data_IF_775538590954
#
_entry.id   IF_775538590954
#
_cell.length_a   1.000
_cell.length_b   1.000
_cell.length_c   1.000
_cell.angle_alpha   90.00
_cell.angle_beta   90.00
_cell.angle_gamma   90.00
#
_symmetry.space_group_name_H-M   'P 1'
#
loop_
_entity.id
_entity.type
_entity.pdbx_description
1 polymer ?
#
# COMPACT_ATOMS: atom_id res chain seq x y z
N UNK A 1 36.00 13.93 -29.78
CA UNK A 1 35.79 13.16 -28.42
C UNK A 1 34.97 14.12 -27.86
N UNK A 2 33.58 13.08 -27.42
CA UNK A 2 32.59 13.01 -26.86
C UNK A 2 32.43 13.81 -25.43
N UNK A 3 31.90 15.16 -25.25
CA UNK A 3 31.47 15.45 -23.56
C UNK A 3 30.59 14.92 -23.15
N UNK A 4 30.79 14.47 -21.81
CA UNK A 4 29.83 14.16 -20.73
C UNK A 4 29.03 14.95 -20.71
N UNK A 5 27.28 14.71 -20.73
CA UNK A 5 26.56 15.62 -20.27
C UNK A 5 26.34 14.91 -19.03
N UNK A 6 26.25 15.33 -17.96
CA UNK A 6 26.12 14.90 -16.51
C UNK A 6 24.73 14.98 -15.85
N UNK A 7 23.70 13.69 -16.64
CA UNK A 7 22.13 14.02 -16.35
C UNK A 7 21.91 14.16 -14.71
N UNK A 8 21.67 15.16 -13.99
CA UNK A 8 21.22 15.01 -12.39
C UNK A 8 20.01 14.49 -12.47
N UNK A 9 19.53 13.89 -11.93
CA UNK A 9 18.22 13.78 -11.40
C UNK A 9 17.48 14.65 -10.02
N UNK A 10 16.47 15.09 -10.90
CA UNK A 10 15.83 16.61 -9.71
C UNK A 10 14.48 15.78 -9.26
N UNK A 11 15.07 15.56 -8.24
CA UNK A 11 13.37 14.50 -7.59
C UNK A 11 13.41 15.86 -6.74
N UNK A 12 12.14 16.17 -6.83
CA UNK A 12 11.81 17.27 -5.94
C UNK A 12 11.07 17.49 -4.53
N UNK A 13 10.84 15.67 -4.13
CA UNK A 13 10.15 15.44 -3.37
C UNK A 13 11.03 15.61 -1.89
N UNK A 14 11.89 16.24 -1.55
CA UNK A 14 12.58 16.99 -0.22
C UNK A 14 12.24 17.94 0.37
N UNK A 15 11.77 18.75 -0.01
CA UNK A 15 11.70 20.34 0.28
C UNK A 15 9.86 20.48 1.23
N UNK A 16 8.94 19.38 1.64
CA UNK A 16 7.80 20.06 1.81
C UNK A 16 7.66 19.39 3.84
N UNK A 17 8.37 19.01 4.43
CA UNK A 17 8.52 18.69 5.97
C UNK A 17 9.82 19.30 6.52
N UNK A 18 9.70 21.07 6.93
CA UNK A 18 10.29 21.46 7.47
C UNK A 18 10.30 23.56 7.30
N UNK A 19 9.27 23.65 8.33
CA UNK A 19 8.91 25.28 8.27
C UNK A 19 7.62 24.91 9.65
N UNK A 20 7.62 25.63 10.77
CA UNK A 20 6.74 25.86 11.74
C UNK A 20 6.10 27.36 11.55
N UNK A 21 4.47 26.96 11.80
CA UNK A 21 3.28 27.53 11.32
C UNK A 21 3.01 28.90 12.50
N UNK A 22 3.23 30.09 12.65
CA UNK A 22 2.48 30.82 13.42
C UNK A 22 1.03 31.08 13.71
N UNK A 23 0.58 30.85 14.85
CA UNK A 23 -1.02 31.37 15.30
C UNK A 23 -1.49 32.15 14.72
N UNK A 24 -2.70 33.10 13.90
CA UNK A 24 -3.80 33.58 14.60
C UNK A 24 -5.02 33.90 14.14
N UNK A 25 -5.84 33.25 14.53
CA UNK A 25 -7.66 33.72 14.49
C UNK A 25 -8.05 34.63 13.05
N UNK A 26 -9.21 33.92 13.15
CA UNK A 26 -10.65 34.07 12.45
C UNK A 26 -11.29 33.32 12.56
N UNK A 27 -12.83 33.78 13.53
CA UNK A 27 -13.97 32.87 12.83
C UNK A 27 -14.65 33.62 12.46
N UNK A 28 -15.55 32.54 11.19
CA UNK A 28 -16.67 33.18 10.63
C UNK A 28 -17.34 31.84 10.44
N UNK A 29 -19.16 31.82 11.61
CA UNK A 29 -19.76 30.44 11.02
C UNK A 29 -20.42 30.43 10.08
N UNK A 30 -20.56 29.73 9.37
CA UNK A 30 -21.81 29.53 7.72
C UNK A 30 -22.64 28.01 8.13
N UNK A 31 -23.75 28.23 8.44
CA UNK A 31 -24.33 27.21 8.84
C UNK A 31 -25.39 26.01 7.83
N UNK A 32 -25.37 25.00 7.49
CA UNK A 32 -25.84 24.03 6.61
C UNK A 32 -27.18 23.58 6.91
N UNK A 33 -27.93 23.95 6.82
CA UNK A 33 -29.08 23.60 6.95
C UNK A 33 -29.47 21.45 6.01
N UNK A 34 -29.89 20.77 7.25
CA UNK A 34 -29.98 19.74 7.17
C UNK A 34 -31.84 19.55 6.71
N UNK A 35 -31.94 19.14 5.51
CA UNK A 35 -33.27 19.01 5.47
C UNK A 35 -33.37 16.96 5.76
N UNK A 36 -34.17 16.32 6.75
CA UNK A 36 -34.45 15.09 6.80
C UNK A 36 -35.63 14.83 6.00
N UNK A 37 -35.43 13.29 5.32
CA UNK A 37 -36.64 12.71 5.00
C UNK A 37 -36.94 11.49 4.94
N UNK A 38 -37.96 11.11 5.34
CA UNK A 38 -38.56 9.85 6.21
C UNK A 38 -38.43 8.40 5.57
N UNK A 39 -37.75 7.37 5.97
CA UNK A 39 -38.54 6.33 5.06
C UNK A 39 -38.92 5.08 6.44
N UNK A 40 -40.32 4.86 6.17
CA UNK A 40 -41.11 3.92 6.79
C UNK A 40 -40.70 2.50 6.72
N UNK A 41 -41.06 2.13 8.08
CA UNK A 41 -40.51 0.91 8.67
C UNK A 41 -42.06 -0.08 8.38
N UNK A 42 -41.55 -1.56 7.39
CA UNK A 42 -42.94 -2.28 7.47
C UNK A 42 -42.58 -3.76 7.58
N UNK A 43 -43.13 -4.52 8.89
CA UNK A 43 -43.09 -5.29 9.64
C UNK A 43 -44.04 -6.24 9.07
N UNK A 44 -43.60 -7.87 8.32
CA UNK A 44 -43.96 -9.15 8.53
C UNK A 44 -43.48 -10.40 8.56
N UNK A 45 -44.33 -11.06 9.16
CA UNK A 45 -44.51 -12.37 9.35
C UNK A 45 -45.65 -13.32 9.34
N UNK A 46 -45.67 -14.52 9.20
CA UNK A 46 -45.23 -15.68 8.37
C UNK A 46 -46.23 -16.09 8.20
N UNK A 47 -46.07 -17.36 7.45
CA UNK A 47 -46.69 -18.59 7.72
C UNK A 47 -46.11 -20.01 7.40
N UNK A 48 -46.56 -21.21 8.71
CA UNK A 48 -46.35 -22.40 8.61
C UNK A 48 -46.47 -23.50 7.27
N UNK A 49 -45.76 -24.12 7.45
CA UNK A 49 -46.49 -25.65 7.24
C UNK A 49 -45.29 -26.70 7.60
N UNK A 50 -45.54 -27.92 7.44
CA UNK A 50 -44.89 -29.00 8.20
C UNK A 50 -45.07 -29.83 7.06
N UNK A 51 -43.59 -30.64 7.57
CA UNK A 51 -43.56 -32.19 6.75
C UNK A 51 -42.58 -33.26 7.84
N UNK A 52 -43.04 -34.06 7.43
CA UNK A 52 -42.95 -35.17 8.94
C UNK A 52 -41.33 -36.22 8.43
N UNK A 53 -40.55 -36.22 9.51
CA UNK A 53 -39.70 -37.20 10.88
C UNK A 53 -39.01 -38.48 9.79
N UNK A 54 -38.38 -38.97 10.11
CA UNK A 54 -38.43 -39.80 11.37
C UNK A 54 -36.74 -39.50 12.52
N UNK A 55 -37.00 -40.15 13.68
CA UNK A 55 -35.73 -40.09 15.01
C UNK A 55 -34.75 -41.15 14.65
N UNK A 56 -33.75 -40.79 15.13
CA UNK A 56 -32.74 -41.65 15.71
C UNK A 56 -31.92 -41.16 17.14
N UNK A 57 -32.21 -41.94 18.32
CA UNK A 57 -31.47 -42.10 19.21
C UNK A 57 -30.27 -41.06 19.84
N UNK A 58 -29.73 -40.71 20.80
CA UNK A 58 -28.15 -40.62 21.33
C UNK A 58 -27.28 -41.47 21.92
N UNK A 59 -26.19 -41.05 21.23
CA UNK A 59 -24.80 -41.79 22.32
C UNK A 59 -23.83 -42.15 21.17
N UNK A 60 -22.74 -41.43 21.81
CA UNK A 60 -21.26 -41.36 21.13
C UNK A 60 -20.70 -39.87 21.11
N UNK A 61 -19.71 -39.74 22.27
CA UNK A 61 -18.81 -38.93 22.14
C UNK A 61 -17.49 -39.53 21.36
N UNK A 62 -17.27 -39.16 20.24
CA UNK A 62 -16.23 -39.23 19.34
C UNK A 62 -14.93 -37.89 19.49
N UNK A 63 -13.55 -38.12 19.80
CA UNK A 63 -13.07 -37.17 20.04
C UNK A 63 -12.17 -36.46 18.73
N UNK A 64 -12.81 -35.26 18.62
CA UNK A 64 -11.87 -34.59 17.63
C UNK A 64 -10.47 -34.53 17.42
N UNK A 65 -9.99 -34.76 16.82
CA UNK A 65 -8.41 -34.93 16.73
C UNK A 65 -8.00 -33.59 16.09
N UNK A 66 -7.14 -32.60 17.34
CA UNK A 66 -6.70 -31.44 16.88
C UNK A 66 -5.97 -31.00 15.43
N UNK A 67 -6.51 -30.43 14.74
CA UNK A 67 -6.13 -29.75 13.51
C UNK A 67 -4.93 -29.27 13.48
N UNK A 68 -3.49 -29.82 13.02
CA UNK A 68 -2.67 -28.83 12.99
C UNK A 68 -2.93 -27.56 12.30
N UNK A 69 -2.70 -26.49 12.98
CA UNK A 69 -2.93 -25.27 12.86
C UNK A 69 -1.27 -25.19 11.98
N UNK A 70 -1.20 -25.56 10.57
CA UNK A 70 -0.16 -24.88 10.19
C UNK A 70 -0.34 -22.98 9.68
N UNK A 71 0.62 -23.07 11.18
CA UNK A 71 0.94 -21.60 10.82
C UNK A 71 2.36 -21.97 9.81
N UNK A 72 1.46 -21.36 8.53
CA UNK A 72 2.63 -21.28 7.22
C UNK A 72 3.95 -19.97 8.59
N UNK A 73 4.38 -20.33 8.94
CA UNK A 73 5.55 -19.43 9.02
C UNK A 73 6.10 -18.89 7.33
N UNK A 74 5.72 -17.81 6.86
CA UNK A 74 6.25 -16.99 5.79
C UNK A 74 7.69 -16.91 5.88
N UNK A 75 8.29 -17.32 5.36
CA UNK A 75 9.56 -17.58 5.05
C UNK A 75 10.52 -15.83 4.85
N UNK A 76 9.63 -14.95 4.86
CA UNK A 76 9.76 -13.77 4.60
C UNK A 76 8.59 -12.68 5.39
N UNK A 77 9.21 -12.14 6.34
CA UNK A 77 7.90 -11.20 6.81
C UNK A 77 7.92 -9.94 6.04
N UNK A 78 6.41 -9.15 6.01
CA UNK A 78 5.84 -8.17 5.51
C UNK A 78 6.51 -6.90 5.22
N UNK A 79 7.30 -6.63 6.21
CA UNK A 79 7.82 -5.27 6.10
C UNK A 79 8.72 -5.15 5.18
N UNK A 80 8.81 -4.01 4.54
CA UNK A 80 9.48 -3.46 3.04
C UNK A 80 10.57 -2.01 3.26
N UNK A 81 10.97 -1.62 2.96
CA UNK A 81 11.58 -0.14 2.54
C UNK A 81 11.67 0.12 1.85
N UNK A 82 10.64 1.64 1.97
CA UNK A 82 10.88 2.48 1.27
C UNK A 82 12.22 3.40 1.09
N UNK A 83 12.96 3.68 -0.11
CA UNK A 83 14.34 4.27 0.22
C UNK A 83 14.55 4.94 -1.19
N UNK A 84 15.67 6.04 -0.85
CA UNK A 84 16.24 6.58 -1.60
C UNK A 84 17.70 6.67 -1.78
N UNK A 85 18.80 6.29 -0.46
CA UNK A 85 19.61 6.09 -0.96
C UNK A 85 19.82 4.32 -0.73
N UNK A 86 19.99 3.61 -1.19
CA UNK A 86 20.24 1.74 -1.44
C UNK A 86 21.28 1.53 0.22
N UNK A 87 22.30 2.14 0.39
CA UNK A 87 23.15 2.13 1.40
C UNK A 87 22.52 2.32 2.66
N UNK A 88 21.73 3.53 2.56
CA UNK A 88 20.64 2.80 4.56
C UNK A 88 19.81 2.46 4.24
N UNK A 89 19.61 1.55 3.53
CA UNK A 89 18.96 0.09 3.80
C UNK A 89 19.46 -0.85 5.00
N UNK A 90 21.29 -1.01 4.61
CA UNK A 90 22.00 -1.87 5.47
C UNK A 90 21.77 -1.33 6.97
N UNK A 91 21.39 -0.43 7.87
CA UNK A 91 21.44 -0.30 9.02
C UNK A 91 19.98 -1.42 9.80
N UNK A 92 18.67 -1.66 8.57
CA UNK A 92 17.60 -2.73 9.08
C UNK A 92 18.37 -4.17 8.76
N UNK A 93 19.57 -4.32 8.52
CA UNK A 93 20.25 -5.81 8.16
C UNK A 93 19.79 -7.07 9.60
N UNK A 94 18.91 -8.21 9.15
CA UNK A 94 19.04 -9.04 10.21
C UNK A 94 17.39 -8.72 11.06
N UNK A 95 16.77 -7.35 10.45
CA UNK A 95 15.41 -6.47 11.29
C UNK A 95 14.45 -7.31 10.37
N UNK A 96 14.64 -8.14 9.85
CA UNK A 96 12.95 -9.33 9.09
C UNK A 96 12.97 -7.90 7.91
N UNK A 97 13.00 -7.28 7.01
CA UNK A 97 13.19 -6.90 6.02
C UNK A 97 13.05 -7.34 4.47
N UNK A 98 12.04 -8.11 4.12
CA UNK A 98 11.81 -9.14 3.26
C UNK A 98 11.83 -8.88 1.96
N UNK A 99 11.70 -7.03 1.66
CA UNK A 99 11.88 -6.42 -0.02
C UNK A 99 11.98 -4.94 0.11
N UNK A 100 12.77 -4.48 -0.50
CA UNK A 100 12.34 -3.10 -0.61
C UNK A 100 12.56 -2.04 -2.07
N UNK A 101 11.77 -0.98 -2.22
CA UNK A 101 11.30 -0.06 -3.48
C UNK A 101 11.99 0.94 -3.06
N UNK A 102 12.38 2.11 -4.18
CA UNK A 102 13.02 3.29 -4.55
C UNK A 102 11.92 4.35 -5.61
N UNK A 103 11.06 4.07 -5.68
CA UNK A 103 9.66 5.04 -6.98
C UNK A 103 11.08 4.54 -8.11
N UNK A 104 11.76 3.72 -8.62
CA UNK A 104 12.10 3.76 -9.72
C UNK A 104 12.59 2.06 -10.30
N UNK A 105 12.93 2.32 -11.28
CA UNK A 105 12.96 0.63 -12.07
C UNK A 105 14.18 -0.30 -11.61
N UNK A 106 15.18 0.51 -11.12
CA UNK A 106 15.94 -0.35 -10.58
C UNK A 106 17.11 0.17 -8.88
N UNK A 107 17.27 -0.83 -8.56
CA UNK A 107 17.81 -0.46 -7.17
C UNK A 107 19.18 0.84 -6.54
N UNK A 108 19.33 1.21 -7.82
CA UNK A 108 20.31 2.49 -7.97
C UNK A 108 21.30 2.06 -6.49
N UNK A 109 22.02 0.87 -6.73
CA UNK A 109 22.84 0.74 -5.19
C UNK A 109 22.79 -1.12 -5.19
N UNK A 110 23.43 -1.03 -3.94
CA UNK A 110 23.35 -2.36 -2.99
C UNK A 110 22.23 -2.15 -2.21
N UNK A 111 21.27 -2.95 -2.05
CA UNK A 111 19.78 -2.95 -0.92
C UNK A 111 20.33 -3.91 -0.16
N UNK A 112 20.15 -3.74 1.22
CA UNK A 112 20.17 -4.49 2.40
C UNK A 112 20.09 -6.54 2.19
N UNK A 113 20.73 -7.21 2.46
CA UNK A 113 21.10 -8.26 2.16
C UNK A 113 19.48 -9.39 2.85
N UNK A 114 19.36 -9.85 2.13
CA UNK A 114 17.89 -10.91 2.22
C UNK A 114 16.73 -10.33 1.73
N UNK A 115 16.47 -9.11 1.25
CA UNK A 115 15.32 -8.37 0.79
C UNK A 115 15.21 -8.42 -0.63
N UNK A 116 14.22 -8.35 -1.16
CA UNK A 116 13.75 -8.91 -2.72
C UNK A 116 13.63 -7.22 -3.07
N UNK A 117 14.27 -6.98 -4.13
CA UNK A 117 13.93 -5.19 -4.75
C UNK A 117 13.03 -5.15 -5.69
N UNK A 118 12.12 -4.62 -5.21
CA UNK A 118 10.74 -4.19 -6.05
C UNK A 118 10.88 -3.27 -7.50
N UNK A 119 10.81 -3.37 -8.46
CA UNK A 119 11.01 -2.20 -9.46
C UNK A 119 9.85 -1.75 -9.45
N UNK A 120 9.71 -0.11 -9.93
CA UNK A 120 8.18 0.28 -10.32
C UNK A 120 8.23 1.13 -11.64
N UNK A 121 7.16 1.44 -12.27
CA UNK A 121 7.57 1.88 -13.34
C UNK A 121 6.34 3.15 -12.61
N UNK A 122 7.29 4.18 -12.30
CA UNK A 122 6.68 5.41 -11.68
C UNK A 122 5.73 6.25 -12.48
N UNK A 123 5.76 6.33 -13.38
CA UNK A 123 5.03 7.19 -14.38
C UNK A 123 5.29 6.58 -15.86
N UNK A 124 4.25 7.27 -16.92
CA UNK A 124 4.43 6.63 -18.28
C UNK A 124 5.48 7.30 -19.29
N UNK A 125 6.21 8.54 -18.35
CA UNK A 125 7.39 9.10 -18.78
C UNK A 125 8.90 8.18 -18.53
N UNK A 126 8.80 7.13 -17.51
CA UNK A 126 9.95 6.45 -17.45
C UNK A 126 9.68 4.86 -18.17
N UNK A 127 8.54 4.61 -19.02
CA UNK A 127 8.35 3.60 -20.05
C UNK A 127 9.46 2.82 -21.16
N UNK A 128 10.38 3.75 -21.21
CA UNK A 128 11.24 3.87 -22.60
C UNK A 128 12.77 2.53 -21.92
N UNK A 129 13.00 2.60 -20.78
CA UNK A 129 13.68 1.43 -20.31
C UNK A 129 13.65 0.61 -19.42
N UNK A 130 11.43 0.91 -19.27
CA UNK A 130 11.05 -0.19 -18.52
C UNK A 130 11.07 -1.62 -18.07
N UNK A 131 10.78 -2.28 -19.45
CA UNK A 131 10.62 -3.42 -20.19
C UNK A 131 12.24 -4.73 -19.73
N UNK A 132 13.23 -3.45 -20.32
CA UNK A 132 14.50 -3.82 -20.29
C UNK A 132 15.30 -3.74 -18.67
N UNK A 133 15.08 -3.12 -17.88
CA UNK A 133 15.13 -2.78 -16.30
C UNK A 133 14.65 -4.16 -15.59
N UNK A 134 13.35 -4.12 -15.51
CA UNK A 134 12.49 -5.17 -14.97
C UNK A 134 12.91 -6.66 -15.66
N UNK A 135 13.32 -6.95 -16.60
CA UNK A 135 13.45 -8.06 -17.04
C UNK A 135 14.86 -8.13 -16.37
N UNK A 136 15.96 -7.38 -15.84
CA UNK A 136 17.41 -7.20 -15.20
C UNK A 136 16.86 -7.74 -13.86
N UNK A 137 15.62 -7.23 -13.34
CA UNK A 137 15.57 -7.07 -11.88
C UNK A 137 14.70 -8.30 -11.14
N UNK A 138 14.06 -8.71 -12.37
CA UNK A 138 13.22 -10.14 -12.40
C UNK A 138 14.60 -11.62 -12.68
N UNK A 139 15.60 -11.50 -13.39
CA UNK A 139 16.87 -11.86 -13.37
C UNK A 139 17.63 -12.10 -12.08
N UNK A 140 17.96 -10.83 -11.31
CA UNK A 140 18.71 -10.80 -10.10
C UNK A 140 17.74 -10.91 -8.80
N UNK A 141 16.43 -11.94 -9.04
CA UNK A 141 15.72 -12.52 -8.06
C UNK A 141 14.35 -11.59 -7.51
N UNK A 142 13.74 -10.30 -8.23
CA UNK A 142 12.71 -9.65 -8.26
C UNK A 142 11.39 -10.53 -9.02
N UNK A 143 10.42 -10.41 -7.81
CA UNK A 143 9.10 -11.57 -8.07
C UNK A 143 7.85 -10.88 -8.31
N UNK A 144 8.14 -9.56 -7.92
CA UNK A 144 6.76 -8.30 -7.99
C UNK A 144 7.56 -7.30 -8.55
N UNK A 145 6.11 -6.30 -9.01
CA UNK A 145 6.59 -5.07 -9.93
C UNK A 145 6.01 -4.13 -9.64
N UNK A 146 5.87 -3.00 -9.30
CA UNK A 146 4.89 -1.71 -9.25
C UNK A 146 4.65 -1.29 -10.34
N UNK A 147 3.49 -1.10 -10.61
CA UNK A 147 2.77 0.58 -11.63
C UNK A 147 2.64 1.87 -11.20
N UNK A 148 2.18 2.44 -11.89
CA UNK A 148 2.44 4.20 -11.92
C UNK A 148 2.56 4.53 -10.20
N UNK A 149 3.07 5.63 -9.84
CA UNK A 149 2.92 6.01 -8.13
C UNK A 149 1.82 7.25 -8.21
N UNK A 150 1.23 7.40 -7.43
CA UNK A 150 -0.13 8.39 -7.03
C UNK A 150 -0.64 8.86 -8.56
N UNK A 151 -1.25 7.78 -9.61
CA UNK A 151 -1.65 9.16 -10.89
C UNK A 151 -2.53 9.70 -10.31
N UNK A 152 -3.29 9.43 -8.94
CA UNK A 152 -4.45 10.31 -9.03
C UNK A 152 -4.26 11.67 -8.27
N UNK A 153 -2.79 11.92 -8.18
CA UNK A 153 -2.28 13.04 -7.49
C UNK A 153 -1.47 13.95 -8.90
N UNK A 154 -1.84 15.28 -8.83
CA UNK A 154 -1.67 16.15 -10.40
C UNK A 154 -0.05 16.60 -9.82
N UNK A 155 0.40 16.63 -8.54
CA UNK A 155 1.97 16.20 -8.58
C UNK A 155 3.11 15.40 -8.97
N UNK A 156 2.45 13.84 -9.31
CA UNK A 156 2.90 12.99 -8.73
C UNK A 156 3.06 11.78 -10.58
N UNK A 157 2.27 11.04 -11.33
CA UNK A 157 2.43 10.34 -12.44
C UNK A 157 1.38 11.55 -13.06
N UNK A 158 0.04 11.39 -12.34
CA UNK A 158 -1.14 12.21 -12.74
C UNK A 158 -1.21 11.49 -14.01
N UNK A 159 -2.17 10.70 -13.90
CA UNK A 159 -2.80 10.04 -14.80
C UNK A 159 -4.27 10.12 -14.67
N UNK A 160 -5.15 9.90 -15.61
CA UNK A 160 -7.06 9.90 -15.72
C UNK A 160 -7.05 7.96 -15.33
N UNK A 161 -7.34 7.75 -14.68
CA UNK A 161 -8.07 6.45 -14.72
C UNK A 161 -7.70 5.44 -15.98
N UNK A 162 -8.61 6.17 -17.04
CA UNK A 162 -8.55 5.80 -18.56
C UNK A 162 -7.57 5.12 -18.99
N UNK A 163 -6.40 6.47 -19.11
CA UNK A 163 -4.82 6.20 -19.67
C UNK A 163 -4.15 5.53 -19.25
N UNK A 164 -4.32 5.33 -17.29
CA UNK A 164 -3.40 4.42 -16.53
C UNK A 164 -3.91 2.85 -17.03
N UNK A 165 -5.28 2.47 -17.12
CA UNK A 165 -5.37 1.36 -17.45
C UNK A 165 -4.43 0.58 -18.88
N UNK A 166 -4.79 1.86 -19.83
CA UNK A 166 -4.18 1.27 -21.37
C UNK A 166 -2.85 1.51 -21.18
N UNK A 167 -1.61 2.56 -20.38
CA UNK A 167 -0.64 1.87 -20.10
C UNK A 167 -0.22 1.08 -19.38
N UNK A 168 -0.91 0.50 -17.82
CA UNK A 168 -0.83 -0.68 -17.30
C UNK A 168 -0.81 -1.80 -18.24
N UNK A 169 -1.83 -2.10 -18.98
CA UNK A 169 -1.76 -3.08 -20.32
C UNK A 169 -0.77 -3.47 -21.02
N UNK A 170 0.17 -1.76 -21.79
CA UNK A 170 1.04 -1.56 -22.33
C UNK A 170 2.10 -2.26 -21.95
N UNK A 171 2.50 -2.00 -20.63
CA UNK A 171 4.26 -1.94 -20.02
C UNK A 171 3.61 -2.80 -19.01
N UNK A 172 3.01 -3.34 -17.92
CA UNK A 172 2.80 -4.18 -16.75
C UNK A 172 2.22 -5.85 -17.29
N UNK A 173 1.38 -5.69 -18.58
CA UNK A 173 0.97 -6.84 -18.63
C UNK A 173 2.26 -8.08 -19.57
N UNK A 174 3.12 -7.43 -19.98
CA UNK A 174 4.23 -8.36 -20.80
C UNK A 174 4.97 -8.74 -20.23
N UNK A 175 5.10 -8.40 -18.33
CA UNK A 175 6.17 -8.91 -17.90
C UNK A 175 6.33 -9.95 -17.86
N UNK A 176 7.20 -10.74 -17.31
CA UNK A 176 6.91 -12.26 -17.14
C UNK A 176 5.91 -12.80 -15.70
N UNK A 177 5.52 -13.94 -16.61
CA UNK A 177 4.50 -14.95 -15.86
C UNK A 177 4.59 -14.82 -14.27
N UNK A 178 5.52 -15.10 -13.46
CA UNK A 178 6.17 -15.17 -12.74
C UNK A 178 6.42 -14.26 -11.59
N UNK A 179 6.41 -12.62 -12.53
CA UNK A 179 6.38 -11.97 -11.67
C UNK A 179 4.78 -11.46 -11.35
N UNK A 180 4.64 -11.07 -9.43
CA UNK A 180 3.19 -10.61 -9.19
C UNK A 180 3.06 -9.02 -9.34
N UNK A 181 2.01 -8.60 -10.21
CA UNK A 181 1.87 -7.40 -10.71
C UNK A 181 0.69 -6.43 -9.42
N UNK A 182 1.41 -5.36 -9.13
CA UNK A 182 0.61 -4.09 -8.14
C UNK A 182 -0.03 -3.28 -9.27
N UNK A 183 -1.24 -2.84 -8.86
CA UNK A 183 -1.75 -1.79 -9.59
C UNK A 183 -1.24 -0.40 -9.40
N UNK A 184 -1.73 0.67 -9.81
CA UNK A 184 -1.35 1.84 -9.66
C UNK A 184 -1.50 2.29 -7.90
N UNK A 185 -0.83 3.03 -7.76
CA UNK A 185 -0.38 3.00 -6.28
C UNK A 185 -1.33 4.50 -5.93
N UNK A 186 -2.58 4.26 -5.39
CA UNK A 186 -3.22 5.42 -5.39
C UNK A 186 -3.35 6.32 -3.92
N UNK A 187 -3.11 7.76 -3.70
CA UNK A 187 -3.15 8.30 -2.22
C UNK A 187 -4.30 7.93 -1.72
N UNK A 188 -4.59 8.45 -0.19
CA UNK A 188 -5.54 8.15 0.69
C UNK A 188 -6.67 9.52 0.32
N UNK A 189 -6.62 10.10 -0.36
CA UNK A 189 -7.56 11.84 -1.09
C UNK A 189 -8.71 11.13 -1.30
N UNK A 190 -9.77 11.79 -1.01
CA UNK A 190 -11.01 11.83 -1.40
C UNK A 190 -11.84 12.65 -2.27
N UNK A 191 -11.25 13.07 -3.34
CA UNK A 191 -11.80 14.14 -4.38
C UNK A 191 -12.82 13.11 -5.51
N UNK A 192 -13.49 13.42 -5.82
CA UNK A 192 -14.54 12.62 -6.79
C UNK A 192 -14.24 13.52 -8.24
N UNK A 193 -13.35 14.79 -8.01
CA UNK A 193 -13.57 15.46 -9.67
C UNK A 193 -12.26 16.73 -9.16
N UNK A 194 -11.13 16.27 -9.99
CA UNK A 194 -10.59 15.49 -10.56
C UNK A 194 -10.97 13.86 -9.50
N UNK A 195 -10.91 12.63 -9.73
CA UNK A 195 -10.93 11.70 -8.98
C UNK A 195 -9.92 11.35 -8.09
N UNK A 196 -9.76 10.99 -7.16
CA UNK A 196 -8.93 10.40 -6.33
C UNK A 196 -8.98 9.05 -5.23
N UNK A 197 -7.41 8.83 -5.09
CA UNK A 197 -7.78 7.54 -3.95
C UNK A 197 -8.95 6.13 -4.24
N UNK A 198 -9.53 6.21 -3.35
CA UNK A 198 -10.72 4.88 -4.30
C UNK A 198 -11.25 5.02 -5.22
N UNK A 199 -11.77 6.28 -5.12
CA UNK A 199 -12.74 6.75 -6.16
C UNK A 199 -11.96 6.23 -7.92
N UNK A 200 -10.74 6.97 -7.71
CA UNK A 200 -9.90 6.81 -8.82
C UNK A 200 -9.65 5.10 -8.64
N UNK A 201 -9.05 4.51 -7.94
CA UNK A 201 -9.37 2.90 -7.98
C UNK A 201 -10.17 1.88 -8.49
N UNK A 202 -11.55 2.39 -8.16
CA UNK A 202 -12.68 2.20 -9.14
C UNK A 202 -12.70 2.26 -10.46
N UNK A 203 -12.42 3.65 -10.84
CA UNK A 203 -12.57 3.61 -12.37
C UNK A 203 -10.86 3.37 -13.08
N UNK A 204 -10.18 3.21 -12.43
CA UNK A 204 -9.05 2.53 -13.00
C UNK A 204 -9.65 1.07 -13.35
N UNK A 205 -9.99 -0.22 -12.04
CA UNK A 205 -10.59 -1.22 -12.56
C UNK A 205 -11.49 -1.44 -13.59
N UNK A 206 -12.22 -0.06 -13.83
CA UNK A 206 -13.34 -0.35 -14.50
C UNK A 206 -13.03 -0.18 -15.95
N UNK A 207 -12.10 0.78 -15.86
CA UNK A 207 -11.65 0.92 -17.45
C UNK A 207 -10.46 -0.39 -17.97
N UNK A 208 -9.98 -1.11 -16.80
CA UNK A 208 -9.36 -2.39 -17.22
C UNK A 208 -10.26 -3.21 -17.34
N UNK A 209 -11.21 -3.53 -17.76
CA UNK A 209 -12.32 -4.27 -17.99
C UNK A 209 -11.98 -6.09 -18.48
N UNK A 210 -10.89 -6.23 -17.04
CA UNK A 210 -10.86 -8.00 -17.04
C UNK A 210 -9.22 -8.21 -17.76
N UNK A 211 -8.84 -6.91 -19.01
CA UNK A 211 -7.32 -7.33 -19.16
C UNK A 211 -6.16 -6.50 -18.90
N UNK A 212 -6.32 -5.80 -17.43
CA UNK A 212 -4.91 -5.64 -16.83
C UNK A 212 -4.74 -6.87 -15.72
N UNK A 213 -3.73 -7.30 -15.77
CA UNK A 213 -2.49 -8.30 -15.26
C UNK A 213 -2.59 -7.82 -13.94
N UNK A 214 -3.70 -7.97 -12.76
CA UNK A 214 -3.37 -7.36 -11.44
C UNK A 214 -3.20 -8.75 -10.76
N UNK A 215 -2.12 -8.64 -9.88
CA UNK A 215 -2.09 -9.95 -8.69
C UNK A 215 -2.49 -9.55 -7.42
N UNK A 216 -1.92 -7.82 -7.28
CA UNK A 216 -2.75 -6.62 -5.51
C UNK A 216 -2.84 -5.79 -6.07
N UNK A 217 -3.33 -5.19 -4.80
CA UNK A 217 -3.36 -3.36 -5.16
C UNK A 217 -2.42 -2.73 -4.21
N UNK A 218 -1.73 -1.86 -4.87
CA UNK A 218 -0.45 -1.23 -3.82
C UNK A 218 -1.80 0.39 -3.96
N UNK A 219 -1.50 0.64 -2.55
CA UNK A 219 -2.04 2.22 -2.09
C UNK A 219 -1.46 2.59 -1.07
N UNK A 220 -0.94 4.27 -0.64
CA UNK A 220 -0.75 5.00 0.13
C UNK A 220 -1.90 5.49 1.14
N UNK A 221 -1.17 6.00 2.67
CA UNK A 221 -1.45 6.37 3.76
C UNK A 221 -0.86 7.34 4.28
N UNK A 222 -1.74 8.87 4.27
CA UNK A 222 -0.35 10.03 5.36
C UNK A 222 -1.97 10.65 5.67
N UNK A 223 -1.71 10.68 7.24
CA UNK A 223 -2.16 11.77 7.82
C UNK A 223 -1.76 12.00 9.49
N UNK A 224 -2.47 12.18 10.45
CA UNK A 224 -1.88 12.30 11.91
C UNK A 224 -2.26 10.80 12.54
N UNK A 225 -0.68 10.92 13.27
CA UNK A 225 -0.62 9.65 14.64
C UNK A 225 -1.99 9.69 15.29
N UNK A 226 -2.49 10.64 15.23
CA UNK A 226 -4.26 10.58 16.25
C UNK A 226 -4.86 9.81 15.21
N UNK A 227 -5.01 9.71 14.14
CA UNK A 227 -5.80 9.18 13.18
C UNK A 227 -6.14 8.05 12.72
N UNK A 228 -5.55 6.93 13.64
CA UNK A 228 -5.93 5.55 13.40
C UNK A 228 -6.75 4.89 12.86
N UNK A 229 -7.78 5.45 13.76
CA UNK A 229 -9.51 4.70 12.97
C UNK A 229 -9.85 5.18 11.72
N UNK A 230 -8.96 5.67 10.95
CA UNK A 230 -9.04 6.50 9.49
C UNK A 230 -8.03 5.45 8.92
N UNK A 231 -6.72 5.34 9.28
CA UNK A 231 -5.87 4.61 9.08
C UNK A 231 -6.26 2.97 8.68
N UNK A 232 -7.12 2.60 9.70
CA UNK A 232 -7.66 1.36 9.66
C UNK A 232 -8.47 1.17 8.49
N UNK A 233 -10.05 2.38 8.27
CA UNK A 233 -10.69 2.36 7.54
C UNK A 233 -10.34 2.50 6.30
N UNK A 234 -9.19 3.20 5.94
CA UNK A 234 -8.92 3.19 4.56
C UNK A 234 -7.83 1.76 4.22
N UNK A 235 -7.47 1.03 4.83
CA UNK A 235 -6.98 -0.29 4.15
C UNK A 235 -8.03 -1.22 4.17
N UNK A 236 -9.30 -0.93 5.19
CA UNK A 236 -10.52 -2.05 4.88
C UNK A 236 -11.09 -1.89 3.47
N UNK A 237 -11.09 -0.24 3.08
CA UNK A 237 -12.13 0.04 1.88
C UNK A 237 -11.13 0.13 0.92
N UNK A 238 -9.62 -0.71 0.40
CA UNK A 238 -9.24 -0.40 -0.51
C UNK A 238 -9.52 -2.46 -0.24
N UNK A 239 -9.20 -2.71 0.54
CA UNK A 239 -9.27 -4.26 0.40
C UNK A 239 -10.70 -4.41 0.22
N UNK A 240 -12.01 -3.77 -0.10
CA UNK A 240 -13.10 -4.20 -0.29
C UNK A 240 -13.24 -3.87 -1.80
N UNK A 241 -12.76 -2.74 -2.12
CA UNK A 241 -12.41 -2.30 -3.81
C UNK A 241 -12.14 -3.70 -4.52
N UNK A 242 -10.68 -4.06 -3.87
CA UNK A 242 -9.72 -5.18 -4.53
C UNK A 242 -10.51 -6.75 -4.66
N UNK A 243 -11.10 -6.93 -3.51
CA UNK A 243 -11.67 -8.18 -3.80
C UNK A 243 -12.99 -7.84 -4.70
N UNK A 244 -13.86 -7.09 -4.53
CA UNK A 244 -14.95 -6.87 -5.50
C UNK A 244 -13.95 -6.85 -6.83
N UNK A 245 -13.02 -6.64 -7.18
CA UNK A 245 -12.16 -6.65 -8.45
C UNK A 245 -11.64 -8.42 -8.73
N UNK A 246 -12.25 -9.00 -7.37
CA UNK A 246 -11.49 -10.73 -7.50
C UNK A 246 -9.62 -10.12 -7.60
N UNK A 247 -9.05 -9.54 -7.10
CA UNK A 247 -8.05 -9.36 -6.14
C UNK A 247 -7.79 -10.02 -4.91
N UNK A 248 -7.10 -10.57 -4.33
CA UNK A 248 -6.83 -11.32 -3.03
C UNK A 248 -6.20 -10.15 -1.91
N UNK A 249 -4.69 -9.73 -2.73
CA UNK A 249 -3.55 -8.78 -1.82
C UNK A 249 -3.59 -7.61 -1.79
N UNK A 250 -3.58 -6.83 -0.50
CA UNK A 250 -3.24 -5.68 -1.36
C UNK A 250 -1.79 -5.14 -0.70
N UNK A 251 -0.68 -4.15 -1.17
CA UNK A 251 0.17 -3.78 -0.70
C UNK A 251 0.23 -2.28 -0.27
N UNK A 252 0.49 -1.67 1.15
CA UNK A 252 0.83 -0.54 1.73
C UNK A 252 1.59 -0.52 1.57
N UNK A 253 2.23 0.19 0.44
CA UNK A 253 3.65 0.04 -0.69
C UNK A 253 4.00 1.83 0.55
N UNK A 254 3.57 2.82 0.79
CA UNK A 254 3.65 3.81 2.08
C UNK A 254 2.74 4.00 2.74
N UNK A 255 2.90 4.29 4.05
CA UNK A 255 2.56 4.81 5.42
C UNK A 255 3.13 5.60 6.08
N UNK A 256 2.61 6.73 6.50
CA UNK A 256 3.28 8.05 7.12
C UNK A 256 2.69 8.88 7.98
N UNK A 257 2.80 9.27 9.16
CA UNK A 257 2.21 10.02 10.22
C UNK A 257 3.03 10.86 10.91
N UNK A 258 2.32 12.08 10.95
CA UNK A 258 2.82 13.32 11.64
C UNK A 258 2.35 13.34 12.86
N UNK A 259 2.83 14.14 13.90
CA UNK A 259 2.94 14.52 14.96
C UNK A 259 4.05 14.46 15.63
N UNK A 260 4.53 14.36 17.45
CA UNK A 260 5.74 14.27 17.90
C UNK A 260 5.88 12.80 17.92
N UNK A 261 7.50 12.87 18.06
CA UNK A 261 7.76 11.33 17.29
C UNK A 261 7.44 10.24 18.45
N UNK A 262 7.02 10.48 19.94
CA UNK A 262 6.83 9.25 20.39
C UNK A 262 5.30 9.35 19.88
N UNK A 263 4.07 9.99 18.99
CA UNK A 263 3.11 9.94 19.09
C UNK A 263 2.86 9.04 17.22
N UNK A 264 4.11 9.06 16.51
CA UNK A 264 4.56 8.21 15.20
C UNK A 264 4.99 7.37 15.62
N UNK A 265 6.14 7.10 16.51
CA UNK A 265 6.49 5.71 16.78
C UNK A 265 5.28 4.88 17.62
N UNK A 266 4.06 5.79 18.68
CA UNK A 266 3.35 4.54 19.28
C UNK A 266 2.23 4.40 18.14
N UNK A 267 2.17 5.18 17.04
CA UNK A 267 1.48 4.99 15.61
C UNK A 267 1.96 3.80 14.45
N UNK A 268 2.94 3.65 14.96
CA UNK A 268 3.79 2.82 14.05
C UNK A 268 3.87 1.55 14.44
N UNK A 269 3.71 1.67 15.59
CA UNK A 269 3.78 -0.30 16.36
C UNK A 269 2.23 -0.62 15.76
N UNK A 270 1.10 0.46 16.34
CA UNK A 270 -0.03 -0.54 16.20
C UNK A 270 -0.18 -0.67 15.00
N UNK A 271 -0.16 0.13 14.25
CA UNK A 271 -0.24 0.33 12.40
C UNK A 271 0.53 -1.46 11.75
N UNK A 272 1.73 -1.37 12.39
CA UNK A 272 2.32 -2.68 12.30
C UNK A 272 1.58 -3.73 12.77
N UNK A 273 1.02 -4.12 14.15
CA UNK A 273 0.81 -5.32 14.56
C UNK A 273 -0.72 -5.45 13.94
N UNK A 274 -1.68 -4.49 13.23
CA UNK A 274 -2.87 -4.40 12.72
C UNK A 274 -2.66 -5.19 11.33
N UNK A 275 -1.41 -4.75 10.48
CA UNK A 275 -1.19 -4.88 9.15
C UNK A 275 -0.85 -6.41 9.35
N UNK A 276 -0.10 -6.87 10.11
CA UNK A 276 0.72 -8.05 10.00
C UNK A 276 -0.39 -9.06 10.81
N UNK A 277 -1.52 -8.56 11.38
CA UNK A 277 -2.83 -9.49 11.61
C UNK A 277 -3.59 -8.85 10.33
N UNK A 278 -3.17 -8.86 9.66
CA UNK A 278 -4.67 -8.43 8.51
C UNK A 278 -4.45 -9.41 7.11
N UNK A 279 -5.07 -10.54 7.13
CA UNK A 279 -4.62 -11.27 6.21
C UNK A 279 -4.51 -10.81 4.17
N UNK A 280 -5.47 -9.53 4.50
CA UNK A 280 -5.06 -9.39 2.79
C UNK A 280 -3.90 -8.69 2.20
N UNK A 281 -3.44 -8.04 3.88
CA UNK A 281 -2.20 -7.45 3.46
C UNK A 281 -1.00 -7.98 3.25
N UNK A 282 -0.49 -8.29 2.26
CA UNK A 282 0.65 -9.19 1.62
C UNK A 282 1.95 -8.46 2.36
N UNK A 283 2.21 -6.98 1.84
CA UNK A 283 3.08 -6.37 2.26
C UNK A 283 3.47 -4.80 2.27
N UNK A 284 3.71 -4.20 3.39
CA UNK A 284 3.86 -2.50 3.70
C UNK A 284 5.13 -2.45 3.91
N UNK A 285 5.36 -0.81 3.53
CA UNK A 285 6.29 0.10 3.89
C UNK A 285 6.13 1.50 4.32
N UNK A 286 6.73 1.47 5.76
CA UNK A 286 6.45 2.88 6.36
C UNK A 286 7.42 4.03 5.32
N UNK A 287 7.01 5.35 5.35
CA UNK A 287 7.73 6.28 4.53
C UNK A 287 8.66 7.22 5.82
N UNK A 288 10.00 6.56 5.68
CA UNK A 288 10.86 6.26 4.75
C UNK A 288 12.24 5.93 5.03
N UNK A 289 12.72 4.69 4.71
CA UNK A 289 14.28 4.77 4.97
C UNK A 289 15.46 5.73 3.66
N UNK A 290 15.10 7.00 5.07
CA UNK A 290 16.02 8.01 5.01
C UNK A 290 16.47 8.69 6.49
N UNK A 291 17.38 9.37 6.37
CA UNK A 291 18.21 10.17 7.52
C UNK A 291 17.02 11.26 7.68
N UNK A 292 16.90 11.61 8.80
CA UNK A 292 15.68 12.25 9.69
C UNK A 292 14.43 11.71 9.36
N UNK A 293 14.28 10.55 9.28
CA UNK A 293 13.04 9.76 9.11
C UNK A 293 13.42 7.98 10.15
N UNK A 294 13.33 7.19 9.17
CA UNK A 294 13.91 5.70 9.65
C UNK A 294 14.91 6.08 10.30
N UNK A 295 16.19 6.17 9.82
CA UNK A 295 17.64 6.34 10.03
C UNK A 295 17.87 8.15 10.61
N UNK A 296 18.97 7.82 11.28
CA UNK A 296 19.71 8.79 12.04
C UNK A 296 21.17 8.74 11.68
N UNK A 297 21.88 9.05 10.51
CA UNK A 297 23.07 9.30 9.97
C UNK A 297 23.48 7.62 9.48
N UNK A 298 23.86 7.13 10.03
CA UNK A 298 24.46 5.45 9.95
C UNK A 298 24.14 4.79 11.20
N UNK A 299 22.55 4.90 11.71
CA UNK A 299 22.21 4.37 12.47
C UNK A 299 20.74 4.16 12.47
N UNK A 300 20.03 3.61 12.99
CA UNK A 300 18.05 3.47 12.95
C UNK A 300 17.92 4.24 13.98
N UNK A 301 17.18 5.41 13.29
CA UNK A 301 16.37 6.83 14.44
C UNK A 301 15.74 5.80 15.62
N UNK A 302 15.88 6.96 16.63
CA UNK A 302 15.14 6.74 17.80
C UNK A 302 13.66 7.59 17.69
N UNK A 303 12.41 7.54 18.48
CA UNK A 303 11.67 6.26 18.61
C UNK A 303 11.38 5.57 17.24
N UNK A 304 11.33 6.09 16.50
CA UNK A 304 10.21 5.78 15.07
C UNK A 304 11.46 4.49 14.42
N UNK A 305 12.23 4.68 14.18
CA UNK A 305 13.19 3.79 13.08
C UNK A 305 13.33 2.48 14.32
N UNK A 306 13.20 2.82 15.09
CA UNK A 306 13.46 1.29 16.57
C UNK A 306 12.29 0.87 16.29
N UNK A 307 11.04 1.56 16.46
CA UNK A 307 9.34 0.62 16.83
C UNK A 307 9.67 0.27 15.16
N UNK A 308 9.72 0.58 14.02
CA UNK A 308 9.89 0.12 13.03
C UNK A 308 10.20 -1.55 13.02
N UNK A 309 11.68 -1.41 13.48
CA UNK A 309 12.72 -2.49 13.30
C UNK A 309 12.21 -3.73 14.15
N UNK A 310 11.69 -3.69 15.32
CA UNK A 310 11.64 -4.14 16.67
C UNK A 310 10.16 -4.90 16.78
N UNK A 311 9.53 -4.35 16.51
CA UNK A 311 7.68 -5.23 16.34
C UNK A 311 7.65 -6.73 15.13
#
# INVERSE_FOLDING_TARGET
MPTTMELRPRNPIARAFGGRIPTAAGRTTLAVIFNASTASSFSHSPPNSAGAVPAYTPGGTAAQSPGANTTSLSVGGKRGLAYNTASLTDVFAGKGMSWAYNWAADPTGTIVTGAEYVPMLWGPDQSTTWAALAAAAFSAGSRHALSFNEPDHGAQSNLEPSLAAAKHIEHMNPLPSEMSIGSPAITNGGSESPPMGIVWLREFLQHCQGACRLDFVAFHWYDSASNFPYFQQHVWDVINVTQAANVERVWLTEFGASGSDSEVASFVRRAIDFLDSTGAVERYAYFMCADGLLVSSNSISSPIGETYAEV
#
